data_IF_386831354378
#
_entry.id   IF_386831354378
#
_cell.length_a   1.000
_cell.length_b   1.000
_cell.length_c   1.000
_cell.angle_alpha   90.00
_cell.angle_beta   90.00
_cell.angle_gamma   90.00
#
_symmetry.space_group_name_H-M   'P 1'
#
loop_
_entity.id
_entity.type
_entity.pdbx_description
1 polymer ?
#
# COMPACT_ATOMS: atom_id res chain seq x y z
N UNK A 1 -5.08 -6.45 -75.44
CA UNK A 1 -4.71 -5.43 -74.58
C UNK A 1 -4.86 -5.51 -73.15
N UNK A 2 -4.02 -5.46 -72.46
CA UNK A 2 -3.80 -6.10 -70.90
C UNK A 2 -4.05 -4.68 -70.53
N UNK A 3 -4.95 -4.57 -69.94
CA UNK A 3 -5.15 -3.09 -68.93
C UNK A 3 -4.53 -3.22 -67.40
N UNK A 4 -3.49 -2.99 -67.09
CA UNK A 4 -2.69 -2.87 -66.12
C UNK A 4 -2.92 -1.54 -64.87
N UNK A 5 -3.96 -1.98 -63.66
CA UNK A 5 -4.62 -1.52 -62.67
C UNK A 5 -3.10 -1.03 -61.91
N UNK A 6 -2.65 0.09 -61.89
CA UNK A 6 -1.54 0.66 -61.21
C UNK A 6 -2.61 0.97 -59.44
N UNK A 7 -1.98 -0.02 -58.57
CA UNK A 7 -2.63 0.27 -57.11
C UNK A 7 -1.91 1.04 -56.39
N UNK A 8 -2.59 2.50 -55.86
CA UNK A 8 -1.58 3.69 -55.30
C UNK A 8 -1.51 3.31 -53.64
N UNK A 9 -0.45 2.50 -53.27
CA UNK A 9 -0.42 2.25 -51.74
C UNK A 9 0.04 3.59 -51.19
N UNK A 10 -1.00 4.38 -50.42
CA UNK A 10 -1.37 5.19 -49.62
C UNK A 10 -0.98 5.02 -47.98
N UNK A 11 0.21 5.27 -47.80
CA UNK A 11 1.16 5.09 -46.50
C UNK A 11 0.70 6.54 -45.50
N UNK A 12 -0.06 5.78 -44.67
CA UNK A 12 -0.19 6.86 -43.38
C UNK A 12 0.66 6.68 -42.47
N UNK A 13 1.64 7.39 -42.50
CA UNK A 13 2.21 8.14 -40.92
C UNK A 13 1.43 7.83 -39.54
N UNK A 14 1.72 6.77 -39.20
CA UNK A 14 1.27 6.74 -37.67
C UNK A 14 1.63 7.93 -36.49
N UNK A 15 1.25 8.83 -36.27
CA UNK A 15 1.73 9.24 -35.10
C UNK A 15 1.52 8.48 -34.10
N UNK A 16 2.82 7.86 -33.55
CA UNK A 16 3.15 7.19 -31.94
C UNK A 16 2.97 8.48 -31.47
N UNK A 17 1.62 8.77 -30.31
CA UNK A 17 1.66 9.81 -29.25
C UNK A 17 2.10 8.87 -28.56
N UNK A 18 3.20 9.31 -27.65
CA UNK A 18 4.05 8.91 -26.49
C UNK A 18 2.77 9.57 -25.98
N UNK A 19 2.32 8.62 -25.02
CA UNK A 19 1.42 9.47 -23.62
C UNK A 19 2.39 9.35 -22.16
N UNK A 20 3.07 11.04 -22.55
CA UNK A 20 4.12 11.42 -21.21
C UNK A 20 3.00 11.80 -20.05
N UNK A 21 2.71 10.72 -19.23
CA UNK A 21 2.42 10.77 -18.12
C UNK A 21 2.56 11.65 -17.16
N UNK A 22 2.29 13.45 -17.23
CA UNK A 22 2.62 14.00 -16.37
C UNK A 22 2.24 13.50 -15.15
N UNK A 23 3.08 13.32 -13.90
CA UNK A 23 2.84 12.74 -12.80
C UNK A 23 2.34 14.43 -12.11
N UNK A 24 1.16 14.18 -12.03
CA UNK A 24 0.80 15.54 -11.56
C UNK A 24 1.16 15.53 -10.05
N UNK A 25 1.47 16.32 -9.52
CA UNK A 25 1.85 16.49 -7.94
C UNK A 25 0.32 16.33 -7.14
N UNK A 26 1.03 15.68 -5.91
CA UNK A 26 0.27 15.54 -4.78
C UNK A 26 -1.38 15.67 -5.18
N UNK A 27 -2.13 15.67 -5.33
CA UNK A 27 -3.67 15.37 -4.57
C UNK A 27 -4.00 14.61 -3.77
N UNK A 28 -4.14 15.39 -2.53
CA UNK A 28 -4.12 14.62 -1.21
C UNK A 28 -5.99 14.45 -1.58
N UNK A 29 -5.88 13.55 -1.82
CA UNK A 29 -7.52 13.07 -1.83
C UNK A 29 -8.15 13.59 -0.18
N UNK A 30 -8.47 14.71 -0.40
CA UNK A 30 -9.71 14.32 1.06
C UNK A 30 -9.81 13.42 1.80
N UNK A 31 -9.86 12.59 2.46
CA UNK A 31 -10.60 12.01 3.40
C UNK A 31 -11.74 12.19 3.82
N UNK A 32 -12.77 11.07 3.51
CA UNK A 32 -13.83 11.55 4.10
C UNK A 32 -14.07 11.53 6.02
N UNK A 33 -15.03 12.57 6.22
CA UNK A 33 -14.59 12.69 7.92
C UNK A 33 -15.54 10.72 8.45
N UNK A 34 -16.31 10.39 7.80
CA UNK A 34 -16.25 9.47 8.42
C UNK A 34 -15.55 8.02 8.51
N UNK A 35 -14.17 7.90 7.20
CA UNK A 35 -13.27 7.16 7.19
C UNK A 35 -12.16 7.43 8.48
N UNK A 36 -11.91 8.89 8.85
CA UNK A 36 -10.88 9.37 9.46
C UNK A 36 -11.20 8.65 10.86
N UNK A 37 -11.96 8.03 11.48
CA UNK A 37 -11.45 6.79 12.66
C UNK A 37 -10.85 5.96 11.96
N UNK A 38 -11.07 5.22 10.92
CA UNK A 38 -10.37 4.42 10.10
C UNK A 38 -9.07 3.76 9.84
N UNK A 39 -8.63 5.84 9.87
CA UNK A 39 -7.34 6.09 9.29
C UNK A 39 -6.76 6.56 10.29
N UNK A 40 -7.04 6.35 11.33
CA UNK A 40 -6.35 6.97 12.58
C UNK A 40 -5.97 5.26 12.99
N UNK A 41 -6.59 4.44 13.47
CA UNK A 41 -5.95 2.97 13.81
C UNK A 41 -4.83 2.66 13.20
N UNK A 42 -4.94 3.06 11.50
CA UNK A 42 -3.73 2.59 10.38
C UNK A 42 -2.47 3.30 10.93
N UNK A 43 -3.02 4.59 11.39
CA UNK A 43 -1.65 5.31 11.67
C UNK A 43 -0.90 4.95 13.20
N UNK A 44 -1.86 4.52 14.33
CA UNK A 44 -1.92 4.27 15.59
C UNK A 44 -0.98 3.37 15.19
N UNK A 45 -0.99 2.15 14.28
CA UNK A 45 -0.47 0.32 13.77
C UNK A 45 0.67 0.55 13.78
N UNK A 46 0.80 1.38 12.95
CA UNK A 46 2.02 1.56 12.23
C UNK A 46 2.84 2.19 12.82
N UNK A 47 2.48 3.58 13.38
CA UNK A 47 3.20 3.80 14.62
C UNK A 47 3.93 3.24 15.64
N UNK A 48 3.12 2.28 15.89
CA UNK A 48 3.54 0.53 17.22
C UNK A 48 4.68 -0.33 16.20
N UNK A 49 4.67 -0.23 14.88
CA UNK A 49 5.49 -1.50 14.55
C UNK A 49 6.37 -0.57 14.44
N UNK A 50 6.39 0.39 13.88
CA UNK A 50 8.25 1.26 13.65
C UNK A 50 8.30 1.23 15.44
N UNK A 51 7.91 1.63 16.24
CA UNK A 51 8.69 1.95 17.09
C UNK A 51 8.55 0.56 18.38
N UNK A 52 8.54 -0.58 17.61
CA UNK A 52 8.49 -2.10 18.25
C UNK A 52 7.70 -2.67 19.06
N UNK A 53 6.90 -1.59 19.08
CA UNK A 53 5.79 -1.95 20.31
C UNK A 53 4.29 -2.31 19.89
N UNK A 54 4.88 -4.38 19.98
CA UNK A 54 4.65 -5.26 19.21
C UNK A 54 2.97 -5.52 20.05
N UNK A 55 2.75 -5.26 21.45
CA UNK A 55 1.81 -5.26 21.82
C UNK A 55 0.96 -4.57 21.97
N UNK A 56 1.08 -3.19 21.26
CA UNK A 56 0.04 -2.09 20.88
C UNK A 56 -0.39 -2.29 19.47
N UNK A 57 0.96 -3.10 18.38
CA UNK A 57 0.28 -3.07 17.25
C UNK A 57 -0.48 -4.06 17.20
N UNK A 58 -0.47 -5.50 18.11
CA UNK A 58 -1.42 -6.04 17.82
C UNK A 58 -2.80 -5.70 18.84
N UNK A 59 -3.08 -4.63 19.65
CA UNK A 59 -4.00 -4.30 19.95
C UNK A 59 -5.11 -3.68 18.85
N UNK A 60 -4.59 -3.27 17.68
CA UNK A 60 -5.10 -2.69 16.47
C UNK A 60 -6.16 -3.59 15.92
N UNK A 61 -5.49 -5.06 15.83
CA UNK A 61 -5.86 -6.41 14.81
C UNK A 61 -6.93 -7.18 15.32
N UNK A 62 -7.41 -7.68 15.01
CA UNK A 62 -8.51 -8.59 15.32
C UNK A 62 -7.35 -9.99 14.92
N UNK A 63 -8.65 -10.87 16.02
CA UNK A 63 -8.06 -12.31 16.55
C UNK A 63 -7.60 -12.94 15.06
N UNK A 64 -8.41 -13.14 14.53
CA UNK A 64 -8.63 -13.89 12.90
C UNK A 64 -7.90 -13.17 11.62
N UNK A 65 -7.53 -12.06 12.07
CA UNK A 65 -6.60 -10.99 10.76
C UNK A 65 -6.04 -11.82 9.72
N UNK A 66 -6.25 -11.42 8.65
CA UNK A 66 -5.46 -12.14 7.54
C UNK A 66 -4.36 -10.90 7.26
N UNK A 67 -3.44 -11.67 6.94
CA UNK A 67 -2.10 -10.58 6.51
C UNK A 67 -1.47 -11.33 4.99
N UNK A 68 -1.81 -10.66 4.34
CA UNK A 68 -0.86 -10.87 3.05
C UNK A 68 0.39 -10.32 2.72
N UNK A 69 1.41 -10.67 2.22
CA UNK A 69 2.96 -10.45 1.96
C UNK A 69 3.35 -10.97 0.66
N UNK A 70 3.94 -10.82 -0.19
CA UNK A 70 5.07 -11.57 -1.14
C UNK A 70 4.72 -12.86 -1.38
N UNK A 71 3.60 -13.35 -1.25
CA UNK A 71 3.13 -14.97 -1.38
C UNK A 71 3.27 -15.46 -0.09
N UNK A 72 3.30 -14.74 1.46
CA UNK A 72 3.05 -15.17 2.40
C UNK A 72 1.67 -14.77 2.74
N UNK A 73 1.29 -15.74 3.99
CA UNK A 73 0.20 -15.45 4.89
C UNK A 73 -0.05 -16.05 6.13
N UNK A 74 -0.06 -14.70 7.41
CA UNK A 74 -0.67 -14.61 8.31
C UNK A 74 -2.10 -14.72 8.75
N UNK A 75 -2.48 -15.72 9.11
CA UNK A 75 -4.20 -16.15 9.67
C UNK A 75 -4.98 -16.27 10.77
N UNK A 76 -3.52 -15.17 11.48
CA UNK A 76 -4.16 -14.59 12.99
C UNK A 76 -3.14 -13.99 13.38
N UNK A 77 -4.02 -13.04 14.04
CA UNK A 77 -2.95 -12.00 15.29
C UNK A 77 -1.61 -12.78 16.04
N UNK A 78 -1.42 -14.06 16.50
CA UNK A 78 -0.95 -14.49 17.45
C UNK A 78 0.12 -15.48 15.76
N UNK A 79 0.22 -15.68 15.44
CA UNK A 79 0.61 -15.87 14.04
C UNK A 79 1.73 -14.81 13.82
N UNK A 80 1.19 -13.58 13.23
CA UNK A 80 1.84 -12.14 12.90
C UNK A 80 2.56 -12.10 13.90
N UNK A 81 2.25 -11.73 15.31
CA UNK A 81 2.93 -11.25 16.36
C UNK A 81 4.48 -12.35 16.91
N UNK A 82 4.05 -13.53 16.21
CA UNK A 82 5.17 -14.71 17.26
C UNK A 82 5.97 -14.48 15.77
N UNK A 83 5.99 -14.25 15.09
CA UNK A 83 6.51 -14.40 13.53
C UNK A 83 7.28 -13.18 12.85
N UNK A 84 6.34 -12.63 11.82
CA UNK A 84 6.76 -11.49 10.75
C UNK A 84 6.88 -10.53 11.69
N UNK A 85 5.65 -9.79 13.01
CA UNK A 85 5.93 -8.30 13.42
C UNK A 85 7.11 -8.08 13.74
N UNK A 86 8.05 -9.39 14.33
CA UNK A 86 8.98 -8.96 14.95
C UNK A 86 10.48 -8.45 13.68
N UNK A 87 10.15 -8.72 12.38
CA UNK A 87 11.03 -8.24 11.33
C UNK A 87 10.75 -7.04 10.55
N UNK A 88 9.34 -7.11 10.41
CA UNK A 88 8.57 -5.30 10.10
C UNK A 88 9.18 -4.53 10.74
N UNK A 89 9.07 -4.83 12.20
CA UNK A 89 9.35 -3.62 13.28
C UNK A 89 10.96 -3.87 13.18
N UNK A 90 11.46 -4.30 13.26
CA UNK A 90 13.44 -4.01 13.22
C UNK A 90 13.74 -3.25 11.57
N UNK A 91 13.04 -3.53 10.36
CA UNK A 91 12.85 -3.03 9.39
C UNK A 91 12.42 -1.37 9.64
N UNK A 92 11.19 -1.05 9.77
CA UNK A 92 10.94 0.06 10.40
C UNK A 92 11.17 1.00 10.67
N UNK A 93 11.72 0.00 12.06
CA UNK A 93 12.71 0.87 13.57
C UNK A 93 14.30 1.88 12.41
N UNK A 94 14.51 1.53 11.58
CA UNK A 94 15.45 1.76 10.97
C UNK A 94 15.24 2.75 9.35
N UNK A 95 14.00 2.55 8.83
CA UNK A 95 13.68 2.84 7.65
C UNK A 95 12.84 4.53 7.93
N UNK A 96 13.26 5.30 6.77
CA UNK A 96 12.18 6.24 6.96
C UNK A 96 11.33 6.65 6.20
N UNK A 97 10.09 6.13 6.39
CA UNK A 97 8.62 6.12 5.66
C UNK A 97 7.85 7.46 5.50
N UNK A 98 7.90 7.63 3.93
CA UNK A 98 7.07 9.28 3.39
C UNK A 98 5.73 8.20 3.05
N UNK A 99 4.70 8.78 3.58
CA UNK A 99 3.42 8.20 2.86
C UNK A 99 3.24 9.65 1.80
N UNK A 100 3.23 9.23 0.57
CA UNK A 100 2.79 10.10 -0.65
C UNK A 100 1.62 10.04 -0.59
N UNK A 101 0.55 8.92 -0.70
CA UNK A 101 -0.89 8.79 -0.95
C UNK A 101 -1.58 8.47 -0.33
N UNK A 102 -2.80 8.75 0.71
CA UNK A 102 -3.69 7.89 1.38
C UNK A 102 -5.23 7.87 1.12
N UNK A 103 -5.76 6.88 0.87
CA UNK A 103 -6.93 6.93 0.55
C UNK A 103 -8.15 5.86 0.98
N UNK A 104 -9.05 6.45 1.66
CA UNK A 104 -9.79 5.64 2.55
C UNK A 104 -11.50 5.91 2.39
N UNK A 105 -11.98 4.85 2.83
CA UNK A 105 -13.62 5.01 2.59
C UNK A 105 -14.09 3.99 3.78
N UNK A 106 -15.52 4.59 4.19
CA UNK A 106 -16.05 3.98 5.18
C UNK A 106 -17.27 3.78 5.18
N UNK A 107 -18.06 2.58 5.26
CA UNK A 107 -19.66 2.62 5.01
C UNK A 107 -19.77 0.95 6.09
N UNK A 108 -21.27 1.76 7.32
CA UNK A 108 -21.21 1.22 8.07
C UNK A 108 -20.55 0.62 9.19
N UNK A 109 -20.38 -0.76 9.09
CA UNK A 109 -19.02 -1.62 10.19
C UNK A 109 -17.49 -1.55 9.44
N UNK A 110 -17.52 -1.44 8.08
CA UNK A 110 -16.31 -1.88 7.22
C UNK A 110 -15.75 -0.33 6.79
N UNK A 111 -14.63 -0.49 7.17
CA UNK A 111 -13.56 0.58 5.69
C UNK A 111 -12.97 0.12 5.32
N UNK A 112 -11.94 0.46 5.02
CA UNK A 112 -10.47 0.26 3.87
C UNK A 112 -9.85 1.73 3.57
N UNK A 113 -8.30 1.07 4.11
CA UNK A 113 -7.69 2.50 3.83
C UNK A 113 -6.58 2.03 2.81
N UNK A 114 -6.17 2.47 1.57
CA UNK A 114 -5.05 2.52 1.03
C UNK A 114 -3.75 3.23 0.82
N UNK A 115 -2.65 2.83 1.21
CA UNK A 115 -1.62 3.85 1.49
C UNK A 115 -0.44 3.85 0.31
N UNK A 116 0.08 4.66 -0.33
CA UNK A 116 1.14 4.44 -1.05
C UNK A 116 2.02 5.66 -0.59
N UNK A 117 3.67 4.50 -0.19
CA UNK A 117 4.72 5.01 0.40
C UNK A 117 6.12 4.98 -0.54
N UNK A 118 7.02 5.84 0.08
CA UNK A 118 8.48 5.23 -0.17
C UNK A 118 8.85 4.85 0.85
N UNK A 119 9.84 3.95 1.08
CA UNK A 119 10.64 3.75 2.39
C UNK A 119 12.12 3.72 1.75
N UNK A 120 12.74 4.56 2.74
CA UNK A 120 14.20 4.96 2.40
C UNK A 120 14.66 4.22 3.17
N UNK A 121 16.01 3.20 3.22
CA UNK A 121 16.91 2.27 4.25
C UNK A 121 17.69 2.05 4.04
N UNK A 122 18.69 1.05 4.99
CA UNK A 122 20.08 0.92 4.26
C UNK A 122 20.21 -0.57 4.68
N UNK A 123 20.69 -1.66 3.49
CA UNK A 123 20.64 -2.66 3.42
C UNK A 123 22.40 -3.15 3.18
N UNK A 124 23.04 -3.86 3.73
CA UNK A 124 24.24 -3.95 3.78
C UNK A 124 25.46 -2.69 3.22
N UNK A 125 25.08 -1.83 4.17
CA UNK A 125 25.45 -0.56 4.40
C UNK A 125 25.37 0.53 3.01
N UNK A 126 24.20 -0.22 2.00
CA UNK A 126 24.14 0.92 0.90
C UNK A 126 22.60 1.30 1.04
N UNK A 127 22.67 2.39 0.73
CA UNK A 127 20.76 3.03 0.86
C UNK A 127 20.25 2.20 -0.15
N UNK A 128 19.03 2.13 -0.20
CA UNK A 128 18.03 1.95 -1.23
C UNK A 128 16.56 2.27 -0.71
N UNK A 129 15.89 2.88 -1.80
CA UNK A 129 14.50 3.08 -1.61
C UNK A 129 13.50 2.15 -2.44
N UNK A 130 12.53 1.82 -1.48
CA UNK A 130 11.28 1.06 -1.93
C UNK A 130 10.20 2.07 -2.19
N UNK A 131 9.35 1.52 -3.04
CA UNK A 131 7.96 2.00 -3.53
C UNK A 131 7.22 1.07 -2.92
N UNK A 132 6.13 1.19 -1.94
CA UNK A 132 5.27 0.20 -1.17
C UNK A 132 4.35 0.49 -1.30
N UNK A 133 2.73 -0.48 -1.38
CA UNK A 133 1.13 0.08 -1.12
C UNK A 133 1.12 -1.39 -0.19
N UNK A 134 -0.11 -0.58 0.57
CA UNK A 134 -0.71 -1.27 1.68
C UNK A 134 -1.93 -1.06 1.38
N UNK A 135 -2.91 -1.94 1.44
CA UNK A 135 -4.13 -1.79 1.98
C UNK A 135 -4.40 -2.48 3.36
N UNK A 136 -5.38 -1.55 3.86
CA UNK A 136 -6.25 -2.28 5.08
C UNK A 136 -7.56 -2.29 5.49
N UNK A 137 -8.01 -3.53 5.98
CA UNK A 137 -9.47 -3.57 5.81
C UNK A 137 -9.61 -3.37 7.09
N UNK A 138 -10.72 -2.80 7.96
CA UNK A 138 -10.67 -2.32 9.14
C UNK A 138 -12.40 -2.85 9.14
N UNK A 139 -13.03 -3.48 10.24
CA UNK A 139 -14.10 -3.77 10.87
C UNK A 139 -14.35 -3.13 12.70
N UNK A 140 -15.43 -2.54 12.66
CA UNK A 140 -16.10 -2.24 13.75
C UNK A 140 -16.24 -2.93 14.71
N UNK A 141 -15.80 -2.99 15.85
CA UNK A 141 -16.03 -4.11 17.05
C UNK A 141 -16.68 -2.86 18.08
N UNK A 142 -16.67 -3.73 19.62
CA UNK A 142 -17.38 -2.99 20.53
C UNK A 142 -16.43 -2.47 20.92
N UNK A 143 -14.93 -2.41 20.60
CA UNK A 143 -13.92 -1.45 20.68
C UNK A 143 -13.14 -0.65 19.89
N UNK A 144 -13.99 -0.61 19.17
CA UNK A 144 -13.81 0.89 17.75
C UNK A 144 -13.28 0.13 16.72
N UNK A 145 -12.92 0.70 15.99
CA UNK A 145 -12.24 -0.12 14.74
C UNK A 145 -11.15 -0.71 14.74
N UNK A 146 -11.07 -2.11 14.57
CA UNK A 146 -9.56 -3.08 14.22
C UNK A 146 -9.74 -3.22 12.68
N UNK A 147 -7.90 -3.81 12.84
CA UNK A 147 -7.85 -4.00 11.20
C UNK A 147 -7.96 -5.96 10.98
N UNK A 148 -8.85 -6.05 10.14
CA UNK A 148 -9.23 -7.51 10.25
C UNK A 148 -8.33 -7.86 8.47
N UNK A 149 -7.81 -7.02 7.89
CA UNK A 149 -6.89 -7.62 6.78
C UNK A 149 -5.80 -6.37 6.33
N UNK A 150 -4.64 -6.95 5.78
CA UNK A 150 -3.64 -6.46 5.52
C UNK A 150 -2.87 -7.05 4.49
N UNK A 151 -3.08 -6.21 3.13
CA UNK A 151 -1.80 -6.55 2.30
C UNK A 151 -1.01 -5.48 1.79
N UNK A 152 0.45 -5.84 1.96
CA UNK A 152 1.74 -5.80 1.68
C UNK A 152 1.86 -5.88 0.07
N UNK A 153 2.83 -4.78 -0.60
CA UNK A 153 3.14 -5.16 -1.55
C UNK A 153 4.64 -4.02 -2.10
N UNK A 154 5.76 -4.41 -2.22
CA UNK A 154 6.92 -3.60 -2.26
C UNK A 154 7.88 -4.19 -3.45
N UNK A 155 8.08 -2.92 -3.84
CA UNK A 155 9.56 -3.17 -5.07
C UNK A 155 10.56 -2.07 -5.27
N UNK A 156 11.65 -2.22 -5.69
CA UNK A 156 12.42 -1.25 -5.36
C UNK A 156 12.03 -0.24 -6.39
N UNK A 157 12.62 0.76 -5.78
CA UNK A 157 12.42 2.34 -6.60
C UNK A 157 14.08 2.08 -7.83
N UNK A 158 13.88 2.11 -8.99
CA UNK A 158 14.38 2.42 -10.19
C UNK A 158 14.68 3.90 -10.36
#
# INVERSE_FOLDING_TARGET
MRSLSLLLLVAIPGLLHAHEGKHSTTATTAIAPEAQPAVAIVEQFSTALQTGDLDRAGAFLVDDVLILENGGAERSRKEYLDGHATHDAAFLKTAHVEVLRRTAHARGDLAWVGSESELHATKDGKPMALLSTETMVLERTSQGWRIAHIHWSSRPKR
#
